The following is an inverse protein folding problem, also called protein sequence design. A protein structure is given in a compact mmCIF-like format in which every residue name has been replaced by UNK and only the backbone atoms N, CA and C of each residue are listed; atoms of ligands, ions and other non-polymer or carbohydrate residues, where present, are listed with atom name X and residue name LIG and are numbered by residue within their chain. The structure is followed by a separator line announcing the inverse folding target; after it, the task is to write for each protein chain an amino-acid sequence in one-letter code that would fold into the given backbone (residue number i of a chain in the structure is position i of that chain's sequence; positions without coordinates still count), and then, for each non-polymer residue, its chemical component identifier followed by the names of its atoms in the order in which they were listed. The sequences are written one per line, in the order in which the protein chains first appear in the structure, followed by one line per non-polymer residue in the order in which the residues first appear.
data_IF_031475507492
#
_entry.id   IF_031475507492
#
_cell.length_a   1.000
_cell.length_b   1.000
_cell.length_c   1.000
_cell.angle_alpha   90.00
_cell.angle_beta   90.00
_cell.angle_gamma   90.00
#
_symmetry.space_group_name_H-M   'P 1'
#
loop_
_entity.id
_entity.type
_entity.pdbx_description
1 polymer ?
#
# COMPACT_ATOMS: atom_id res chain seq x y z
N UNK A 1 23.12 -16.67 -21.34
CA UNK A 1 22.47 -16.69 -20.08
C UNK A 1 21.86 -16.03 -19.78
N UNK A 2 20.62 -16.57 -19.66
CA UNK A 2 19.14 -15.60 -19.00
C UNK A 2 19.31 -14.92 -17.91
N UNK A 3 19.33 -13.94 -18.35
CA UNK A 3 19.43 -12.49 -17.05
C UNK A 3 18.18 -12.60 -16.46
N UNK A 4 18.83 -12.82 -14.69
CA UNK A 4 17.93 -12.81 -13.51
C UNK A 4 16.55 -12.32 -13.62
N UNK A 5 15.06 -12.80 -13.59
CA UNK A 5 14.44 -11.89 -13.27
C UNK A 5 14.73 -10.84 -12.39
N UNK A 6 13.81 -9.23 -13.00
CA UNK A 6 14.50 -8.10 -11.77
C UNK A 6 12.90 -8.20 -10.64
N UNK A 7 12.53 -8.16 -9.76
CA UNK A 7 11.67 -8.21 -8.97
C UNK A 7 11.04 -6.38 -9.04
N UNK A 8 10.07 -6.23 -8.61
CA UNK A 8 9.56 -4.04 -8.53
C UNK A 8 8.35 -4.31 -7.64
N UNK A 9 8.12 -3.56 -6.88
CA UNK A 9 7.10 -3.37 -5.96
C UNK A 9 6.70 -2.15 -6.03
N UNK A 10 5.37 -2.06 -5.66
CA UNK A 10 4.71 -0.81 -5.48
C UNK A 10 4.15 -1.05 -4.23
N UNK A 11 4.27 -0.51 -3.37
CA UNK A 11 3.91 0.16 -2.23
C UNK A 11 3.15 1.28 -2.08
N UNK A 12 1.65 1.13 -1.25
CA UNK A 12 0.87 1.88 -1.19
C UNK A 12 0.22 1.63 0.15
N UNK A 13 -0.87 2.71 0.41
CA UNK A 13 -1.95 2.44 1.41
C UNK A 13 -2.87 1.58 1.36
N UNK A 14 -2.80 1.48 0.32
CA UNK A 14 -4.27 0.66 -0.63
C UNK A 14 -5.27 1.98 -1.04
N UNK A 15 -5.79 1.22 -1.72
CA UNK A 15 -7.16 2.28 -2.50
C UNK A 15 -6.34 3.94 -3.33
N UNK A 16 -5.07 3.94 -3.55
CA UNK A 16 -4.25 4.90 -4.26
C UNK A 16 -3.61 4.72 -5.33
N UNK A 17 -4.64 3.74 -6.41
CA UNK A 17 -4.08 3.39 -8.12
C UNK A 17 -3.24 2.04 -8.70
N UNK A 18 -3.23 1.34 -7.31
CA UNK A 18 -2.34 -0.13 -7.34
C UNK A 18 -3.16 -1.07 -8.78
N UNK A 19 -4.39 -0.94 -8.83
CA UNK A 19 -5.00 -1.89 -9.67
C UNK A 19 -4.94 -0.88 -10.91
N UNK A 20 -5.13 0.10 -11.22
CA UNK A 20 -4.95 0.79 -12.36
C UNK A 20 -2.96 0.61 -12.76
N UNK A 21 -2.00 0.60 -11.94
CA UNK A 21 -0.91 0.71 -12.11
C UNK A 21 -0.52 -1.06 -12.70
N UNK A 22 -1.11 -1.95 -11.61
CA UNK A 22 -1.05 -3.43 -12.11
C UNK A 22 -1.92 -3.48 -13.91
N UNK A 23 -2.68 -2.61 -13.70
CA UNK A 23 -2.97 -2.95 -15.60
C UNK A 23 -2.19 -2.07 -16.48
N UNK A 24 -1.65 -1.16 -16.17
CA UNK A 24 -0.89 -0.42 -17.01
C UNK A 24 0.59 -1.15 -17.39
N UNK A 25 1.00 -1.86 -16.44
CA UNK A 25 2.24 -2.08 -15.94
C UNK A 25 1.84 -4.13 -16.97
N UNK A 26 1.10 -5.02 -16.32
CA UNK A 26 1.07 -5.92 -16.96
C UNK A 26 0.94 -5.99 -18.64
N UNK A 27 0.87 -5.03 -18.88
CA UNK A 27 0.99 -4.58 -20.68
C UNK A 27 2.07 -4.38 -21.30
N UNK A 28 3.23 -4.45 -20.17
CA UNK A 28 4.36 -4.62 -20.63
C UNK A 28 4.87 -5.49 -21.04
N UNK A 29 5.25 -5.64 -22.62
CA UNK A 29 5.96 -7.17 -22.79
C UNK A 29 7.39 -7.18 -21.79
N UNK A 30 7.87 -8.45 -21.47
CA UNK A 30 8.83 -8.92 -20.73
C UNK A 30 7.85 -8.74 -18.94
N UNK A 31 7.37 -7.93 -19.05
CA UNK A 31 6.76 -8.10 -17.00
C UNK A 31 5.35 -9.11 -16.62
N UNK A 32 6.10 -9.90 -16.10
CA UNK A 32 4.68 -10.25 -15.02
C UNK A 32 4.67 -9.64 -13.90
N UNK A 33 2.75 -9.14 -13.73
CA UNK A 33 2.60 -8.06 -12.87
C UNK A 33 1.74 -8.63 -12.13
N UNK A 34 1.65 -8.99 -10.89
CA UNK A 34 0.80 -9.04 -10.01
C UNK A 34 0.07 -7.85 -9.14
N UNK A 35 -1.23 -8.11 -8.41
CA UNK A 35 -1.96 -7.49 -7.61
C UNK A 35 -2.13 -8.51 -6.58
N UNK A 36 -1.84 -7.84 -5.37
CA UNK A 36 -1.67 -8.39 -4.06
C UNK A 36 -1.05 -10.10 -3.88
N UNK A 37 -0.28 -10.28 -4.37
CA UNK A 37 0.26 -11.54 -4.57
C UNK A 37 0.39 -12.54 -3.21
N UNK A 38 -0.37 -13.03 -3.48
CA UNK A 38 -0.22 -14.36 -2.10
C UNK A 38 -0.97 -13.62 -1.05
N UNK A 39 -1.89 -12.78 -0.78
CA UNK A 39 -2.53 -11.74 0.19
C UNK A 39 -2.59 -12.88 1.09
N UNK A 40 -3.29 -13.66 0.95
CA UNK A 40 -3.83 -14.76 2.63
C UNK A 40 -3.00 -15.33 3.26
N UNK A 41 -1.59 -15.19 2.85
CA UNK A 41 0.04 -15.43 3.67
C UNK A 41 0.52 -13.82 4.23
N UNK A 42 0.60 -12.81 2.96
CA UNK A 42 1.24 -11.61 3.09
C UNK A 42 0.69 -11.16 4.14
N UNK A 43 -0.62 -11.37 3.99
CA UNK A 43 -1.10 -10.01 5.11
C UNK A 43 -1.28 -10.42 6.44
N UNK A 44 -1.14 -11.48 6.53
CA UNK A 44 -1.04 -12.06 8.60
C UNK A 44 0.21 -11.21 8.48
N UNK A 45 0.94 -12.67 7.92
CA UNK A 45 2.82 -11.99 7.67
C UNK A 45 2.68 -10.51 8.35
N UNK A 46 2.79 -9.83 7.30
CA UNK A 46 2.73 -8.66 7.81
C UNK A 46 2.53 -7.42 8.49
N UNK A 47 0.96 -7.93 9.37
CA UNK A 47 0.40 -7.65 10.36
C UNK A 47 1.15 -7.90 11.75
N UNK A 48 2.23 -9.27 12.20
CA UNK A 48 2.49 -9.80 12.67
C UNK A 48 4.17 -9.35 13.15
N UNK A 49 4.55 -9.00 11.48
CA UNK A 49 5.78 -8.73 11.59
C UNK A 49 6.02 -6.92 12.15
N UNK A 50 4.73 -6.19 12.09
CA UNK A 50 4.52 -4.62 12.36
C UNK A 50 4.32 -4.69 13.90
N UNK A 51 3.45 -5.84 14.05
CA UNK A 51 3.34 -5.60 15.79
C UNK A 51 4.54 -6.50 16.75
N UNK A 52 5.65 -6.95 16.26
CA UNK A 52 6.83 -7.67 16.44
C UNK A 52 6.42 -8.98 17.20
N UNK A 53 5.14 -9.76 16.56
CA UNK A 53 4.44 -10.74 17.05
C UNK A 53 5.59 -12.00 15.72
N UNK A 54 6.09 -11.93 14.99
CA UNK A 54 7.45 -12.37 14.40
C UNK A 54 8.29 -11.78 13.95
N UNK A 55 9.51 -12.50 13.81
CA UNK A 55 10.87 -12.06 13.47
C UNK A 55 10.98 -11.55 12.22
N UNK A 56 12.44 -10.43 11.69
CA UNK A 56 12.50 -10.46 10.42
C UNK A 56 12.85 -11.50 9.59
N UNK A 57 13.95 -12.74 10.05
CA UNK A 57 14.61 -13.92 9.42
C UNK A 57 13.30 -14.78 9.20
N UNK A 58 12.33 -15.00 9.93
CA UNK A 58 10.98 -15.73 10.02
C UNK A 58 10.34 -15.22 9.10
N UNK A 59 9.90 -13.48 8.80
CA UNK A 59 9.32 -13.24 7.85
C UNK A 59 10.06 -13.51 6.23
N UNK A 60 11.45 -12.81 5.94
CA UNK A 60 12.44 -13.12 4.85
C UNK A 60 12.09 -15.09 4.71
N UNK A 61 12.09 -15.72 5.15
CA UNK A 61 11.78 -17.03 5.14
C UNK A 61 10.63 -17.54 4.29
N UNK A 62 9.52 -17.01 5.18
CA UNK A 62 7.74 -16.68 4.22
C UNK A 62 8.06 -16.43 2.91
N UNK A 63 8.77 -15.28 2.85
CA UNK A 63 8.46 -14.17 1.78
C UNK A 63 9.87 -14.98 0.49
N UNK A 64 10.43 -15.92 1.01
CA UNK A 64 11.80 -16.46 -0.13
C UNK A 64 10.76 -17.75 -0.69
N UNK A 65 9.87 -18.83 0.10
CA UNK A 65 8.74 -19.39 -0.03
C UNK A 65 7.46 -18.91 -1.19
N UNK A 66 7.16 -17.78 -0.97
CA UNK A 66 6.42 -17.53 -2.24
C UNK A 66 6.88 -16.78 -2.97
N UNK A 67 7.35 -15.43 -2.70
CA UNK A 67 7.84 -14.09 -3.62
C UNK A 67 8.78 -14.72 -4.01
N UNK A 68 9.86 -15.29 -3.33
CA UNK A 68 11.29 -15.68 -4.09
C UNK A 68 11.09 -16.74 -4.59
N UNK A 69 10.11 -18.01 -4.67
CA UNK A 69 10.03 -18.83 -5.56
C UNK A 69 9.40 -18.45 -6.85
N UNK A 70 8.41 -17.21 -6.63
CA UNK A 70 7.64 -17.04 -8.16
C UNK A 70 8.86 -16.05 -8.84
N UNK A 71 9.74 -15.51 -8.16
CA UNK A 71 10.41 -14.34 -8.85
C UNK A 71 11.82 -15.44 -9.77
N UNK A 72 12.12 -16.76 -9.04
CA UNK A 72 13.24 -17.35 -9.57
C UNK A 72 12.61 -18.35 -10.75
N UNK A 73 11.14 -18.45 -10.44
CA UNK A 73 10.48 -19.66 -12.03
C UNK A 73 9.69 -18.37 -12.68
N UNK A 74 9.71 -17.16 -12.47
CA UNK A 74 8.99 -16.69 -13.65
C UNK A 74 10.33 -16.33 -15.08
N UNK A 75 9.57 -16.65 -16.37
CA UNK A 75 10.13 -16.31 -17.60
C UNK A 75 10.50 -15.05 -17.77
N UNK A 76 10.05 -13.69 -17.04
CA UNK A 76 9.61 -12.47 -17.34
C UNK A 76 11.15 -12.23 -17.39
N UNK A 77 11.71 -11.16 -17.81
CA UNK A 77 12.77 -10.23 -17.56
C UNK A 77 12.25 -9.35 -15.99
N UNK A 78 11.18 -8.95 -15.96
CA UNK A 78 10.75 -8.21 -14.80
C UNK A 78 9.45 -9.23 -14.18
N UNK A 79 9.66 -9.04 -12.86
CA UNK A 79 8.30 -9.57 -11.91
C UNK A 79 7.95 -8.63 -10.73
N UNK A 80 7.31 -7.77 -11.01
CA UNK A 80 6.01 -6.98 -10.01
C UNK A 80 4.94 -7.34 -9.07
N UNK A 81 4.69 -7.27 -8.16
CA UNK A 81 3.63 -6.74 -7.40
C UNK A 81 2.89 -5.87 -6.75
N UNK A 82 1.92 -5.37 -7.18
CA UNK A 82 1.35 -4.13 -6.31
C UNK A 82 0.47 -4.81 -5.22
N UNK A 83 1.03 -4.19 -3.80
CA UNK A 83 0.09 -4.89 -2.72
C UNK A 83 0.15 -3.90 -1.81
N UNK A 84 -0.92 -3.35 -1.10
CA UNK A 84 -0.45 -2.52 0.39
C UNK A 84 -0.36 -3.20 1.34
N UNK A 85 -0.32 -4.89 1.49
CA UNK A 85 0.16 -5.75 1.76
C UNK A 85 1.60 -5.57 2.39
N UNK A 86 2.27 -5.80 1.19
CA UNK A 86 3.54 -6.12 1.14
C UNK A 86 4.15 -4.66 1.83
N UNK A 87 3.86 -3.54 1.81
CA UNK A 87 4.08 -2.20 2.31
C UNK A 87 4.77 -2.28 3.73
N UNK A 88 4.01 -3.34 4.34
CA UNK A 88 4.73 -3.52 5.51
C UNK A 88 5.73 -4.25 6.02
N UNK A 89 6.68 -4.78 4.41
CA UNK A 89 7.32 -6.36 4.83
C UNK A 89 8.79 -5.52 3.66
N UNK A 90 8.73 -4.29 3.47
CA UNK A 90 9.62 -3.63 2.89
C UNK A 90 10.93 -3.99 2.93
N UNK A 91 11.22 -3.76 4.17
CA UNK A 91 13.13 -4.18 4.45
C UNK A 91 13.27 -5.58 4.26
N UNK A 92 11.95 -6.44 4.86
CA UNK A 92 12.63 -8.00 4.38
C UNK A 92 12.10 -8.02 3.03
N UNK A 93 11.69 -7.73 2.09
CA UNK A 93 11.36 -7.60 0.78
C UNK A 93 13.23 -6.91 0.21
N UNK A 94 13.49 -6.21 0.83
CA UNK A 94 14.71 -5.35 -0.10
C UNK A 94 15.91 -5.83 0.35
N UNK A 95 15.62 -7.06 1.75
CA UNK A 95 16.95 -7.83 2.21
C UNK A 95 17.06 -9.26 1.41
N UNK A 96 15.98 -9.85 0.98
CA UNK A 96 15.50 -11.47 -0.15
C UNK A 96 15.91 -10.73 -0.96
N UNK A 97 15.77 -9.51 -1.88
CA UNK A 97 16.13 -8.77 -3.22
C UNK A 97 17.01 -7.87 -3.24
N UNK A 98 18.16 -8.02 -3.19
CA UNK A 98 19.15 -7.03 -3.08
C UNK A 98 18.85 -5.65 -4.47
N UNK A 99 18.74 -5.82 -5.78
CA UNK A 99 18.37 -5.27 -6.54
C UNK A 99 16.51 -4.99 -6.57
N UNK A 100 16.03 -5.27 -6.55
CA UNK A 100 14.37 -4.70 -6.04
C UNK A 100 14.24 -3.54 -6.10
N UNK A 101 13.40 -3.00 -6.55
CA UNK A 101 12.86 -1.76 -6.51
C UNK A 101 11.74 -1.29 -5.88
N UNK A 102 11.78 -0.19 -5.43
CA UNK A 102 10.95 0.16 -4.68
C UNK A 102 9.62 1.63 -5.46
N UNK A 103 8.39 1.66 -5.63
CA UNK A 103 7.28 2.54 -5.88
C UNK A 103 6.43 3.06 -4.73
N UNK A 104 6.77 4.05 -4.10
CA UNK A 104 6.01 4.42 -2.67
C UNK A 104 5.01 4.89 -3.67
N UNK A 105 3.42 4.34 -3.91
CA UNK A 105 2.44 5.47 -4.80
C UNK A 105 1.33 5.53 -3.57
N UNK A 106 1.69 7.32 -3.62
CA UNK A 106 0.32 7.43 -2.72
C UNK A 106 -0.88 8.26 -3.71
N UNK A 107 -1.93 8.48 -2.76
CA UNK A 107 -2.66 9.48 -3.10
C UNK A 107 -3.77 10.03 -2.01
N UNK A 108 -4.12 11.05 -2.48
CA UNK A 108 -4.81 11.74 -1.33
C UNK A 108 -5.50 11.22 0.14
N UNK A 109 -5.22 11.01 1.09
CA UNK A 109 -5.52 10.74 2.37
C UNK A 109 -6.96 10.40 2.58
N UNK A 110 -7.76 11.89 2.01
CA UNK A 110 -9.25 12.23 2.10
C UNK A 110 -9.63 11.44 1.54
N UNK A 111 -9.38 10.86 0.02
CA UNK A 111 -9.87 10.07 -1.00
C UNK A 111 -9.72 8.75 -0.40
N UNK A 112 -8.42 8.39 -0.08
CA UNK A 112 -8.27 6.82 0.38
C UNK A 112 -9.22 6.52 1.71
N UNK A 113 -9.39 7.39 2.56
CA UNK A 113 -10.32 7.06 3.77
C UNK A 113 -11.51 6.93 3.70
N UNK A 114 -12.06 8.19 2.64
CA UNK A 114 -13.38 7.68 1.85
C UNK A 114 -14.29 6.81 1.51
N UNK A 115 -12.86 6.07 0.33
CA UNK A 115 -13.03 4.73 -0.71
C UNK A 115 -13.55 3.86 0.14
N UNK A 116 -12.44 3.45 1.40
CA UNK A 116 -12.52 2.28 2.56
C UNK A 116 -13.55 1.90 3.21
N UNK A 117 -14.14 3.51 3.39
CA UNK A 117 -15.13 3.68 4.50
C UNK A 117 -16.74 3.60 3.88
N UNK A 118 -16.67 3.87 2.45
CA UNK A 118 -17.98 3.71 1.93
C UNK A 118 -17.87 2.07 0.96
N UNK A 119 -16.82 1.70 0.43
CA UNK A 119 -16.49 0.50 -0.35
C UNK A 119 -16.27 -0.70 0.46
N UNK A 120 -15.81 -0.55 1.25
CA UNK A 120 -15.43 -1.99 2.18
C UNK A 120 -15.25 -1.90 3.73
N UNK A 121 -16.75 -0.95 4.00
CA UNK A 121 -17.33 -0.95 5.27
C UNK A 121 -17.07 -2.40 6.02
N UNK A 122 -17.23 -3.17 5.56
CA UNK A 122 -17.39 -4.97 6.25
C UNK A 122 -16.05 -5.96 6.37
N UNK A 123 -15.40 -5.24 5.30
CA UNK A 123 -14.08 -5.86 4.86
C UNK A 123 -13.26 -5.14 5.96
N UNK A 124 -12.83 -3.89 6.60
CA UNK A 124 -11.63 -2.71 6.63
C UNK A 124 -11.95 -2.21 7.89
N UNK A 125 -11.35 -2.90 9.29
CA UNK A 125 -11.93 -2.08 10.77
C UNK A 125 -12.72 -2.28 10.99
N UNK A 126 -14.15 -3.03 10.46
CA UNK A 126 -15.15 -3.25 11.51
C UNK A 126 -15.10 -3.77 12.82
N UNK A 127 -15.96 -3.53 13.84
CA UNK A 127 -15.48 -3.57 15.28
C UNK A 127 -15.18 -4.63 15.73
N UNK A 128 -15.64 -5.68 14.99
CA UNK A 128 -15.55 -7.33 15.54
C UNK A 128 -14.00 -7.75 15.24
N UNK A 129 -14.06 -7.69 14.03
CA UNK A 129 -12.90 -7.77 13.07
C UNK A 129 -11.91 -7.66 14.23
N UNK A 130 -11.79 -6.18 14.04
CA UNK A 130 -10.63 -5.13 15.08
C UNK A 130 -10.39 -5.77 16.42
N UNK A 131 -11.96 -6.20 17.26
CA UNK A 131 -11.35 -6.38 18.31
C UNK A 131 -10.71 -7.60 18.53
N UNK A 132 -10.99 -8.70 17.35
CA UNK A 132 -10.16 -9.94 17.39
C UNK A 132 -9.10 -10.10 17.48
N UNK A 133 -8.26 -8.98 16.68
CA UNK A 133 -7.01 -9.05 16.18
C UNK A 133 -6.55 -7.94 17.44
N UNK A 134 -6.79 -7.77 18.34
CA UNK A 134 -6.50 -6.52 19.35
C UNK A 134 -6.82 -7.55 20.76
N UNK A 135 -7.88 -8.51 20.90
CA UNK A 135 -7.39 -9.11 22.35
C UNK A 135 -6.28 -10.64 21.90
N UNK A 136 -5.95 -10.90 20.62
CA UNK A 136 -4.64 -11.72 19.98
C UNK A 136 -3.88 -10.88 20.47
N UNK A 137 -3.61 -9.36 20.16
CA UNK A 137 -2.20 -9.15 20.34
C UNK A 137 -1.88 -8.61 21.75
N UNK A 138 -3.29 -8.38 22.54
CA UNK A 138 -3.10 -8.42 24.29
C UNK A 138 -3.03 -9.41 24.67
N UNK A 139 -2.77 -10.41 23.86
CA UNK A 139 -2.62 -11.94 24.28
C UNK A 139 -3.02 -13.33 24.66
N UNK A 140 -4.40 -12.78 23.94
CA UNK A 140 -5.30 -14.10 23.63
C UNK A 140 -4.53 -15.26 22.76
N UNK A 141 -5.11 -16.40 23.37
CA UNK A 141 -4.04 -17.66 22.48
C UNK A 141 -4.51 -18.09 21.44
N UNK A 142 -5.86 -17.48 21.06
CA UNK A 142 -6.73 -18.00 19.54
C UNK A 142 -5.85 -16.74 18.52
N UNK A 143 -5.29 -17.40 17.59
CA UNK A 143 -5.02 -16.52 16.51
C UNK A 143 -6.43 -15.79 15.94
N UNK A 144 -6.34 -14.99 15.57
CA UNK A 144 -7.45 -14.25 14.12
C UNK A 144 -7.77 -15.56 13.06
N UNK A 145 -8.80 -15.80 12.82
CA UNK A 145 -9.01 -16.36 11.42
C UNK A 145 -8.25 -16.06 10.04
N UNK A 146 -8.04 -16.53 9.28
CA UNK A 146 -6.95 -16.01 7.87
C UNK A 146 -7.33 -14.98 7.21
N UNK A 147 -8.60 -15.16 7.19
CA UNK A 147 -9.67 -13.74 6.46
C UNK A 147 -8.61 -12.74 6.23
N UNK A 148 -8.55 -11.48 5.18
CA UNK A 148 -8.08 -10.82 5.48
C UNK A 148 -9.05 -9.78 6.19
N UNK A 149 -10.63 -9.46 6.50
CA UNK A 149 -10.69 -8.72 7.44
C UNK A 149 -10.40 -8.71 9.06
N UNK A 150 -9.93 -10.01 9.33
CA UNK A 150 -9.10 -9.80 10.50
C UNK A 150 -7.85 -9.35 10.73
N UNK A 151 -7.18 -9.10 9.88
CA UNK A 151 -5.81 -8.59 9.41
C UNK A 151 -5.14 -7.53 8.95
N UNK A 152 -6.14 -6.01 9.79
CA UNK A 152 -5.84 -5.11 9.50
C UNK A 152 -4.95 -4.32 11.31
N UNK A 153 -3.85 -3.74 10.64
CA UNK A 153 -2.75 -3.26 11.60
C UNK A 153 -3.81 -2.65 12.81
N UNK A 154 -3.28 -3.03 13.83
CA UNK A 154 -3.59 -2.12 15.12
C UNK A 154 -2.35 -1.41 15.84
N UNK A 155 -2.51 -0.34 15.94
CA UNK A 155 -0.83 0.41 16.87
C UNK A 155 -0.42 -0.37 17.87
N UNK A 156 0.88 -0.30 17.64
CA UNK A 156 1.75 -0.97 18.33
C UNK A 156 1.76 -0.78 20.04
N UNK A 157 2.19 -1.24 20.70
CA UNK A 157 2.09 -0.83 22.35
C UNK A 157 2.59 0.68 22.61
N UNK A 158 3.83 0.95 22.15
CA UNK A 158 4.53 2.11 22.36
C UNK A 158 4.30 3.40 21.74
N UNK A 159 3.05 3.39 20.70
CA UNK A 159 2.37 4.08 19.81
C UNK A 159 1.37 5.02 20.61
N UNK A 160 1.68 6.18 20.97
CA UNK A 160 1.07 7.30 22.04
C UNK A 160 -0.68 6.87 21.01
N UNK A 161 -1.34 7.00 20.25
CA UNK A 161 -2.58 6.26 20.03
C UNK A 161 -3.05 4.81 20.55
N UNK A 162 -2.20 3.92 21.09
CA UNK A 162 -2.54 2.45 21.52
C UNK A 162 -3.63 2.68 22.04
N UNK A 163 -3.84 3.29 23.50
CA UNK A 163 -4.78 3.19 24.40
C UNK A 163 -5.99 4.19 23.66
N UNK A 164 -5.99 5.24 22.75
CA UNK A 164 -7.38 6.26 22.04
C UNK A 164 -7.93 5.21 20.87
N UNK A 165 -6.80 4.22 20.40
CA UNK A 165 -7.36 3.76 19.00
C UNK A 165 -8.86 2.81 19.53
N UNK A 166 -8.71 2.04 20.58
CA UNK A 166 -9.81 0.99 21.20
C UNK A 166 -11.41 1.90 21.10
N UNK A 167 -11.17 3.10 21.58
CA UNK A 167 -12.35 3.73 21.47
C UNK A 167 -12.70 4.55 19.88
N UNK A 168 -11.74 4.51 19.32
CA UNK A 168 -11.68 5.16 17.46
C UNK A 168 -13.11 4.62 16.98
N UNK A 169 -13.93 5.19 16.20
CA UNK A 169 -14.62 4.61 14.98
C UNK A 169 -14.07 4.00 13.77
N UNK A 170 -14.66 3.43 13.14
CA UNK A 170 -14.09 2.62 11.45
C UNK A 170 -13.43 3.89 11.02
N UNK A 171 -13.87 4.97 11.21
CA UNK A 171 -13.36 6.13 10.16
C UNK A 171 -12.01 6.26 10.44
N UNK A 172 -12.35 6.73 11.60
CA UNK A 172 -10.77 7.36 12.17
C UNK A 172 -9.95 5.92 12.82
N UNK A 173 -10.06 4.62 12.45
CA UNK A 173 -9.17 3.92 12.75
C UNK A 173 -8.00 3.62 10.88
N UNK A 174 -9.47 4.40 9.89
CA UNK A 174 -9.06 4.41 8.70
C UNK A 174 -8.24 5.01 8.65
N UNK A 175 -8.69 6.72 9.11
CA UNK A 175 -7.25 7.79 9.17
C UNK A 175 -6.01 7.48 9.60
N UNK A 176 -6.37 6.94 10.78
CA UNK A 176 -4.93 6.23 11.60
C UNK A 176 -4.24 5.23 10.96
N UNK A 177 -4.73 4.20 9.46
CA UNK A 177 -4.09 3.72 9.13
C UNK A 177 -3.44 4.15 7.44
N UNK A 178 -4.47 5.20 7.16
CA UNK A 178 -3.73 5.75 6.13
C UNK A 178 -2.23 6.75 6.50
N UNK A 179 -2.36 7.11 7.55
CA UNK A 179 -1.11 7.80 8.01
C UNK A 179 0.00 7.00 8.83
N UNK A 180 -0.36 5.95 9.11
CA UNK A 180 0.36 4.78 9.91
C UNK A 180 1.39 3.92 8.32
N UNK A 181 0.81 3.75 7.78
CA UNK A 181 1.33 2.67 6.73
C UNK A 181 2.10 3.98 5.68
N UNK A 182 1.59 4.92 5.58
CA UNK A 182 2.35 5.92 4.76
C UNK A 182 4.14 6.04 5.86
N UNK A 183 3.71 5.56 7.10
CA UNK A 183 4.81 6.55 7.85
C UNK A 183 5.51 4.79 7.93
N UNK A 184 5.51 4.40 8.19
CA UNK A 184 5.90 2.69 7.77
C UNK A 184 6.88 2.78 6.47
N UNK A 185 6.11 2.92 5.51
CA UNK A 185 6.81 2.60 4.06
C UNK A 185 7.95 3.79 4.20
N UNK A 186 7.82 5.47 4.95
CA UNK A 186 8.70 6.04 4.49
C UNK A 186 9.88 5.63 5.35
N UNK A 187 9.74 5.26 6.27
CA UNK A 187 10.92 4.43 7.45
C UNK A 187 11.53 3.18 6.56
N UNK A 188 10.96 2.69 6.34
CA UNK A 188 11.19 1.64 5.86
C UNK A 188 12.30 1.53 4.19
N UNK A 189 11.61 2.64 3.58
CA UNK A 189 12.67 3.30 2.31
C UNK A 189 13.52 4.04 2.82
N UNK A 190 13.60 4.67 3.93
CA UNK A 190 14.41 5.58 4.24
C UNK A 190 16.33 4.94 3.83
N UNK A 191 16.76 3.67 4.32
CA UNK A 191 17.70 3.18 4.25
C UNK A 191 18.21 2.66 3.31
N UNK A 192 17.50 2.92 1.82
CA UNK A 192 17.60 2.39 0.62
C UNK A 192 18.11 3.52 -0.20
N UNK A 193 19.17 3.15 -1.07
CA UNK A 193 19.31 3.93 -2.23
C UNK A 193 18.56 4.86 -3.06
N UNK A 194 19.07 5.86 -3.67
CA UNK A 194 17.57 6.56 -4.51
C UNK A 194 17.33 5.84 -5.43
N UNK A 195 18.74 5.14 -6.18
CA UNK A 195 18.62 4.41 -7.20
C UNK A 195 17.46 3.26 -7.14
N UNK A 196 17.00 2.71 -5.93
CA UNK A 196 16.00 1.45 -5.40
C UNK A 196 14.81 1.86 -5.13
N UNK A 197 14.29 3.62 -4.93
CA UNK A 197 13.26 3.80 -4.62
C UNK A 197 12.61 5.58 -5.13
N UNK A 198 11.10 5.14 -5.99
CA UNK A 198 10.74 6.23 -6.53
C UNK A 198 9.74 6.99 -5.77
N UNK A 199 9.05 7.97 -5.29
CA UNK A 199 7.70 8.13 -4.69
C UNK A 199 6.91 8.74 -6.12
N UNK A 200 5.58 8.75 -6.26
CA UNK A 200 4.64 8.63 -7.24
C UNK A 200 3.59 9.20 -6.35
N UNK A 201 2.86 10.69 -6.86
CA UNK A 201 1.48 10.84 -6.34
C UNK A 201 0.57 10.56 -7.53
N UNK A 202 -0.67 9.39 -7.37
CA UNK A 202 -1.78 9.31 -8.22
C UNK A 202 -1.90 10.70 -9.09
N UNK A 203 -2.18 11.75 -8.52
CA UNK A 203 -2.80 12.73 -8.99
C UNK A 203 -1.86 13.30 -10.31
N UNK A 204 -0.69 13.33 -9.53
CA UNK A 204 0.51 13.69 -10.75
C UNK A 204 0.58 12.69 -11.86
N UNK A 205 0.26 11.43 -11.65
CA UNK A 205 0.64 10.62 -13.01
C UNK A 205 -0.46 11.10 -13.59
N UNK A 206 -1.86 10.94 -13.07
CA UNK A 206 -3.37 11.32 -14.04
C UNK A 206 -3.01 12.34 -14.91
N UNK A 207 -2.45 13.57 -13.93
CA UNK A 207 -2.21 15.19 -14.67
C UNK A 207 -0.43 15.07 -15.44
N UNK A 208 0.05 14.37 -15.53
CA UNK A 208 1.34 14.69 -16.12
C UNK A 208 1.77 13.19 -16.98
N UNK A 209 2.24 13.48 -18.24
CA UNK A 209 3.27 12.54 -18.87
C UNK A 209 4.00 12.47 -18.84
N UNK A 210 4.68 13.33 -18.30
CA UNK A 210 6.26 13.10 -17.74
C UNK A 210 6.16 12.22 -16.20
N UNK A 211 5.51 12.19 -15.43
CA UNK A 211 5.63 12.11 -13.83
C UNK A 211 5.57 10.54 -14.65
N UNK A 212 4.21 10.42 -15.43
CA UNK A 212 4.23 8.76 -16.40
C UNK A 212 5.47 8.19 -16.65
N UNK A 213 5.68 8.69 -17.50
CA UNK A 213 7.38 8.33 -18.49
C UNK A 213 8.62 8.76 -17.53
N UNK A 214 9.04 9.42 -16.22
CA UNK A 214 9.76 9.01 -15.38
C UNK A 214 9.94 7.76 -14.01
N UNK A 215 8.58 7.61 -13.85
CA UNK A 215 8.20 6.08 -13.26
C UNK A 215 8.88 4.90 -14.17
N UNK A 216 8.10 4.86 -15.66
CA UNK A 216 8.47 3.66 -16.69
C UNK A 216 10.42 3.62 -16.30
N UNK A 217 10.82 4.92 -16.77
CA UNK A 217 12.34 5.17 -16.30
C UNK A 217 12.86 4.52 -15.64
N UNK A 218 12.25 4.57 -14.09
CA UNK A 218 12.56 4.57 -12.78
C UNK A 218 13.11 2.93 -13.22
N UNK A 219 11.85 2.07 -13.64
CA UNK A 219 11.44 0.81 -13.59
C UNK A 219 12.22 -0.06 -14.74
N UNK A 220 13.28 0.93 -15.64
CA UNK A 220 13.71 0.50 -16.68
C UNK A 220 12.50 -0.25 -17.69
N UNK A 221 11.63 0.35 -17.98
CA UNK A 221 10.97 -0.02 -18.92
C UNK A 221 10.15 1.19 -20.07
N UNK A 222 9.61 0.03 -20.86
CA UNK A 222 9.59 1.22 -22.34
C UNK A 222 8.45 1.66 -21.96
N UNK A 223 8.38 3.05 -22.26
CA UNK A 223 6.66 4.18 -21.96
C UNK A 223 6.89 4.38 -23.39
N UNK A 224 5.36 3.75 -24.20
CA UNK A 224 4.43 4.33 -25.43
C UNK A 224 3.52 5.50 -24.25
N UNK A 225 3.34 6.32 -26.21
CA UNK A 225 2.18 7.03 -25.69
C UNK A 225 0.70 6.58 -25.14
N UNK A 226 0.44 5.60 -25.62
CA UNK A 226 -0.71 4.74 -25.50
C UNK A 226 -1.00 4.41 -24.26
N UNK A 227 0.35 4.25 -23.57
CA UNK A 227 0.50 3.99 -21.97
C UNK A 227 0.40 4.82 -20.69
N UNK A 228 0.58 6.30 -21.77
CA UNK A 228 0.63 7.32 -20.71
C UNK A 228 -0.73 7.99 -21.00
N UNK A 229 -1.55 7.50 -21.70
CA UNK A 229 -3.07 7.81 -21.86
C UNK A 229 -4.14 6.72 -21.15
N UNK A 230 -3.42 5.87 -20.42
CA UNK A 230 -3.89 5.03 -19.94
C UNK A 230 -3.80 5.73 -18.19
N UNK A 231 -2.95 6.33 -17.89
CA UNK A 231 -3.13 7.34 -16.59
C UNK A 231 -4.18 8.41 -16.45
N UNK A 232 -4.39 8.61 -17.72
CA UNK A 232 -5.55 10.00 -17.96
C UNK A 232 -6.25 9.86 -17.50
N UNK A 233 -7.20 8.20 -18.02
CA UNK A 233 -8.47 7.74 -17.32
C UNK A 233 -8.77 7.11 -16.34
N UNK A 234 -9.85 7.70 -15.71
CA UNK A 234 -10.30 7.00 -14.48
C UNK A 234 -10.58 5.58 -13.99
N UNK A 235 -9.62 5.14 -13.38
CA UNK A 235 -9.74 3.32 -13.32
C UNK A 235 -11.14 3.34 -11.97
N UNK A 236 -12.08 2.45 -11.71
CA UNK A 236 -12.34 1.80 -10.94
C UNK A 236 -13.18 3.55 -10.17
N UNK A 237 -13.53 4.34 -10.46
CA UNK A 237 -14.15 5.27 -9.88
C UNK A 237 -15.31 5.19 -9.60
N UNK A 238 -16.08 5.26 -8.36
CA UNK A 238 -17.41 5.94 -8.15
C UNK A 238 -18.32 6.64 -8.77
N UNK A 239 -19.33 6.64 -9.78
CA UNK A 239 -20.00 7.56 -10.04
C UNK A 239 -19.93 8.97 -9.31
N UNK A 240 -21.11 9.55 -9.74
CA UNK A 240 -20.84 11.09 -8.93
C UNK A 240 -20.88 11.23 -6.99
N UNK A 241 -20.68 10.25 -6.80
CA UNK A 241 -20.83 9.56 -5.90
C UNK A 241 -19.82 9.82 -5.04
N UNK A 242 -18.19 10.18 -5.92
CA UNK A 242 -17.24 10.18 -5.18
C UNK A 242 -17.62 11.36 -3.85
N UNK A 243 -17.85 11.57 -3.31
CA UNK A 243 -18.20 12.56 -2.06
C UNK A 243 -16.83 12.67 -1.37
N UNK A 244 -16.65 14.25 -1.19
CA UNK A 244 -15.83 14.53 -0.08
C UNK A 244 -16.56 14.10 1.02
N UNK A 245 -15.46 14.59 1.92
CA UNK A 245 -15.84 13.88 3.48
C UNK A 245 -16.73 15.10 3.80
N UNK A 246 -17.23 14.61 4.96
CA UNK A 246 -18.08 15.64 5.54
C UNK A 246 -17.22 16.36 6.46
N UNK A 247 -18.34 17.28 7.21
CA UNK A 247 -16.97 18.17 7.86
C UNK A 247 -16.79 17.42 9.23
N UNK A 248 -17.50 16.60 9.74
CA UNK A 248 -16.83 15.86 10.80
C UNK A 248 -16.23 14.78 10.94
N UNK A 249 -16.10 14.11 9.24
CA UNK A 249 -15.06 13.59 9.22
C UNK A 249 -13.70 13.58 9.02
N UNK A 250 -13.89 15.19 8.25
CA UNK A 250 -12.80 15.74 7.97
C UNK A 250 -12.12 16.27 9.11
N UNK A 251 -12.48 16.81 9.87
CA UNK A 251 -12.06 17.29 10.97
C UNK A 251 -11.11 15.69 11.98
N UNK A 252 -11.89 14.71 12.17
CA UNK A 252 -11.52 13.69 12.56
C UNK A 252 -10.15 13.27 11.26
N UNK A 253 -10.13 13.33 10.53
CA UNK A 253 -9.12 13.05 9.39
C UNK A 253 -8.05 13.54 9.74
N UNK A 254 -8.19 15.05 10.19
CA UNK A 254 -6.96 16.20 9.90
C UNK A 254 -6.72 15.63 11.51
N UNK A 255 -7.26 15.44 12.42
CA UNK A 255 -6.75 15.06 13.65
C UNK A 255 -5.83 14.24 14.56
N UNK A 256 -5.80 13.16 12.70
CA UNK A 256 -5.23 12.00 12.75
C UNK A 256 -3.88 11.81 11.54
N UNK A 257 -4.10 12.56 10.42
CA UNK A 257 -3.52 12.32 9.70
C UNK A 257 -2.95 13.53 8.92
N UNK A 258 -3.27 14.95 8.95
CA UNK A 258 -2.65 16.42 9.17
C UNK A 258 -1.06 16.11 8.80
N UNK A 259 -0.18 16.01 9.83
CA UNK A 259 1.29 15.72 9.87
C UNK A 259 1.80 14.91 8.54
N UNK A 260 1.11 13.67 8.06
CA UNK A 260 1.15 12.72 6.96
C UNK A 260 0.86 13.42 5.54
N UNK A 261 -0.21 14.16 5.60
CA UNK A 261 -0.77 14.79 4.62
C UNK A 261 0.73 16.05 4.41
N UNK A 262 1.29 17.06 5.25
CA UNK A 262 2.22 17.45 5.18
C UNK A 262 3.56 17.12 4.58
N UNK A 263 3.81 15.97 5.07
CA UNK A 263 4.99 15.12 4.98
C UNK A 263 4.85 14.75 3.18
N UNK A 264 4.10 14.18 2.99
CA UNK A 264 3.41 13.53 1.00
C UNK A 264 2.99 14.62 0.27
N UNK A 265 3.06 16.17 0.87
CA UNK A 265 3.02 17.58 0.08
C UNK A 265 1.12 17.21 -0.32
N UNK A 266 0.63 17.60 0.54
CA UNK A 266 -1.00 17.39 0.51
C UNK A 266 -1.88 18.57 0.68
N UNK A 267 -0.30 19.28 2.01
CA UNK A 267 -1.16 20.50 3.11
C UNK A 267 -1.86 21.14 2.62
N UNK A 268 -1.29 21.88 1.05
CA UNK A 268 -1.81 22.89 -0.07
C UNK A 268 -2.73 22.51 -1.18
N UNK A 269 -3.28 21.58 -1.03
CA UNK A 269 -3.97 20.69 -1.90
C UNK A 269 -5.43 20.67 -2.03
N UNK A 270 -6.51 21.02 -2.45
CA UNK A 270 -7.41 21.34 -2.66
C UNK A 270 -8.11 19.25 -2.69
N UNK A 271 -8.57 18.80 -2.13
CA UNK A 271 -9.62 17.87 -2.56
C UNK A 271 -9.64 17.14 -3.72
N UNK A 272 -9.15 16.32 -4.00
CA UNK A 272 -9.17 16.08 -5.58
C UNK A 272 -10.12 15.23 -5.65
N UNK A 273 -10.88 15.96 -6.93
CA UNK A 273 -12.58 15.86 -7.45
C UNK A 273 -12.34 15.12 -8.79
N UNK A 274 -12.91 13.84 -8.93
CA UNK A 274 -12.77 13.03 -10.17
C UNK A 274 -13.36 13.87 -10.93
N UNK A 275 -12.71 13.92 -12.41
CA UNK A 275 -13.59 14.63 -13.14
C UNK A 275 -13.49 13.23 -14.15
N UNK A 276 -14.84 13.22 -14.70
CA UNK A 276 -15.76 12.34 -15.39
C UNK A 276 -15.39 12.47 -17.15
#
# INVERSE_FOLDING_TARGET
MSDATRPFFIVSSGRSGTAMLHKALSAVPGVEMHHEYMVHIVQPLAVRRYLDLTDSATAVKVLDETHGAAVRCSGAAQWGDSSNKASWLIAELAALFPQAKFVHLVRDGRKVAGSYFRKLADECYDDRSTAVLQEFYDGARRAPPPEKKYWWPVPRRDDPLAQAFRGFSQFERIAWHWAEINRSILEQLAPLPAARKHFARLEDLQDSAQQVRALYGFLNLACRDERVALFARPHNVNRPEDRLLDAGQRARFDALAAPMMDTLGYANRHEYVVKY
#
